data_IF_182749026355
#
_entry.id   IF_182749026355
#
_cell.length_a   1.000
_cell.length_b   1.000
_cell.length_c   1.000
_cell.angle_alpha   90.00
_cell.angle_beta   90.00
_cell.angle_gamma   90.00
#
_symmetry.space_group_name_H-M   'P 1'
#
loop_
_entity.id
_entity.type
_entity.pdbx_description
1 polymer ?
#
# COMPACT_ATOMS: atom_id res chain seq x y z
N UNK A 1 -0.66 -8.44 -5.17
CA UNK A 1 0.16 -7.64 -4.04
C UNK A 1 0.09 -8.06 -2.74
N UNK A 2 0.77 -8.68 -1.88
CA UNK A 2 0.58 -9.32 -0.44
C UNK A 2 1.63 -8.43 0.53
N UNK A 3 0.83 -7.98 1.54
CA UNK A 3 1.72 -7.55 3.00
C UNK A 3 2.64 -8.31 3.23
N UNK A 4 3.89 -8.32 3.25
CA UNK A 4 4.90 -9.07 4.18
C UNK A 4 5.04 -8.61 5.48
N UNK A 5 5.22 -7.65 5.93
CA UNK A 5 5.98 -6.56 7.28
C UNK A 5 5.08 -5.10 7.26
N UNK A 6 4.74 -5.03 8.30
CA UNK A 6 4.53 -3.57 8.22
C UNK A 6 5.93 -2.79 9.12
N UNK A 7 6.07 -2.04 8.51
CA UNK A 7 7.34 -0.71 9.16
C UNK A 7 6.92 0.02 9.99
N UNK A 8 6.19 0.61 9.82
CA UNK A 8 5.60 2.01 10.69
C UNK A 8 4.69 1.60 11.29
N UNK A 9 4.00 1.97 12.59
CA UNK A 9 2.36 2.07 12.96
C UNK A 9 1.65 2.47 12.25
N UNK A 10 0.17 2.85 12.18
CA UNK A 10 -0.16 3.62 11.70
C UNK A 10 -0.11 4.97 12.16
N UNK A 11 0.40 6.03 11.60
CA UNK A 11 0.64 7.52 11.95
C UNK A 11 -0.60 8.22 11.67
N UNK A 12 -1.26 8.96 12.16
CA UNK A 12 -1.98 9.47 12.75
C UNK A 12 -2.21 11.26 12.65
N UNK A 13 -2.84 11.84 11.94
CA UNK A 13 -2.61 13.26 11.51
C UNK A 13 -4.29 14.06 11.50
N UNK A 14 -4.22 15.12 12.16
CA UNK A 14 -5.78 16.23 11.67
C UNK A 14 -4.56 16.88 10.93
N UNK A 15 -6.22 17.36 10.04
CA UNK A 15 -5.41 18.17 8.98
C UNK A 15 -6.48 19.42 8.91
N UNK A 16 -7.20 19.99 9.79
CA UNK A 16 -8.24 20.81 10.20
C UNK A 16 -7.80 22.23 11.01
N UNK A 17 -6.21 21.96 11.64
CA UNK A 17 -5.74 22.91 12.10
C UNK A 17 -5.00 24.08 11.06
N UNK A 18 -4.99 23.47 9.95
CA UNK A 18 -4.03 24.55 8.80
C UNK A 18 -4.93 25.32 8.19
N UNK A 19 -4.72 26.57 8.24
CA UNK A 19 -5.19 27.94 7.78
C UNK A 19 -4.26 28.47 6.68
N UNK A 20 -3.21 27.44 6.32
CA UNK A 20 -2.07 27.86 4.97
C UNK A 20 -2.21 27.20 4.00
N UNK A 21 -2.28 28.55 2.81
CA UNK A 21 -1.78 28.22 1.15
C UNK A 21 -0.42 27.41 1.26
N UNK A 22 -0.54 26.19 0.73
CA UNK A 22 0.47 24.96 1.12
C UNK A 22 0.74 24.45 1.72
N UNK A 23 0.26 23.15 2.62
CA UNK A 23 -0.26 22.75 3.63
C UNK A 23 0.51 21.03 2.93
N UNK A 24 1.53 20.89 3.79
CA UNK A 24 2.67 20.14 3.61
C UNK A 24 2.86 19.74 4.80
N UNK A 25 2.78 18.13 5.05
CA UNK A 25 2.44 17.29 6.55
C UNK A 25 3.89 16.53 6.17
N UNK A 26 4.89 16.58 6.84
CA UNK A 26 5.90 15.92 7.31
C UNK A 26 5.67 14.38 8.50
N UNK A 27 6.28 13.42 8.25
CA UNK A 27 6.17 12.34 8.80
C UNK A 27 7.35 11.97 9.18
N UNK A 28 7.85 11.94 10.11
CA UNK A 28 9.69 11.28 10.52
C UNK A 28 9.40 9.95 10.80
N UNK A 29 10.36 8.54 10.64
CA UNK A 29 10.52 7.53 11.19
C UNK A 29 11.85 6.55 10.82
N UNK A 30 12.38 6.43 12.20
CA UNK A 30 13.67 5.79 12.02
C UNK A 30 13.28 4.10 11.10
N UNK A 31 14.36 3.66 10.38
CA UNK A 31 14.24 2.43 10.14
C UNK A 31 15.59 1.82 9.36
N UNK A 32 16.12 0.72 10.17
CA UNK A 32 17.06 -0.03 9.57
C UNK A 32 16.77 -1.00 8.41
N UNK A 33 17.09 -1.09 7.17
CA UNK A 33 17.02 -2.03 6.18
C UNK A 33 17.83 -3.05 5.81
N UNK A 34 17.47 -4.12 5.70
CA UNK A 34 18.45 -5.57 5.32
C UNK A 34 18.09 -5.48 3.65
N UNK A 35 19.07 -5.67 3.19
CA UNK A 35 18.87 -5.35 1.86
C UNK A 35 17.32 -6.16 1.05
N UNK A 36 16.72 -5.27 0.25
CA UNK A 36 15.36 -6.58 -0.05
C UNK A 36 16.33 -8.00 -0.79
N UNK A 37 15.74 -8.80 -0.73
CA UNK A 37 16.10 -9.94 -1.52
C UNK A 37 15.90 -10.38 -2.84
N UNK A 38 15.25 -9.26 -3.00
CA UNK A 38 14.94 -9.09 -4.96
C UNK A 38 13.77 -7.97 -5.54
N UNK A 39 13.96 -8.04 -6.45
CA UNK A 39 12.90 -6.77 -7.47
C UNK A 39 11.32 -7.33 -7.37
N UNK A 40 10.70 -8.07 -6.59
CA UNK A 40 9.50 -8.37 -6.07
C UNK A 40 9.14 -7.68 -4.99
N UNK A 41 9.88 -7.23 -4.01
CA UNK A 41 9.51 -6.54 -2.84
C UNK A 41 9.55 -5.42 -3.23
N UNK A 42 8.79 -4.25 -2.55
CA UNK A 42 8.95 -2.77 -2.64
C UNK A 42 8.40 -2.23 -1.10
N UNK A 43 8.70 -1.23 -0.45
CA UNK A 43 8.13 -0.16 0.16
C UNK A 43 7.25 0.34 -0.20
N UNK A 44 6.02 0.41 0.34
CA UNK A 44 4.61 0.94 -0.30
C UNK A 44 4.40 2.15 1.03
N UNK A 45 3.80 2.96 0.99
CA UNK A 45 3.35 4.23 1.15
C UNK A 45 1.61 3.78 1.02
N UNK A 46 0.96 3.15 2.19
CA UNK A 46 -0.79 3.35 2.28
C UNK A 46 -1.28 5.08 3.00
N UNK A 47 -2.06 5.55 2.23
CA UNK A 47 -2.37 6.33 2.94
C UNK A 47 -3.98 6.34 3.25
N UNK A 48 -4.87 7.09 3.85
CA UNK A 48 -6.40 7.06 3.90
C UNK A 48 -6.45 8.31 4.64
N UNK A 49 -7.56 9.02 4.12
CA UNK A 49 -8.67 10.28 4.84
C UNK A 49 -10.01 10.15 5.04
N UNK A 50 -9.99 10.75 6.67
CA UNK A 50 -11.35 10.13 6.85
C UNK A 50 -11.80 12.17 7.11
N UNK A 51 -12.85 11.75 6.54
CA UNK A 51 -13.91 13.43 6.68
C UNK A 51 -14.64 13.40 8.22
N UNK A 52 -14.60 14.20 8.24
CA UNK A 52 -14.65 14.39 10.05
C UNK A 52 -15.71 15.80 10.08
N UNK A 53 -16.87 15.31 9.16
CA UNK A 53 -17.67 16.07 8.93
C UNK A 53 -18.45 16.92 10.22
N UNK A 54 -18.97 15.75 10.81
CA UNK A 54 -19.51 15.58 12.21
C UNK A 54 -19.67 14.75 13.12
N UNK A 55 -19.11 14.71 14.40
CA UNK A 55 -19.31 13.75 15.24
C UNK A 55 -19.88 12.11 15.07
N UNK A 56 -21.15 12.51 14.05
CA UNK A 56 -22.32 11.44 14.15
C UNK A 56 -21.70 10.77 12.53
N UNK A 57 -20.68 11.11 11.78
CA UNK A 57 -20.40 10.36 10.09
C UNK A 57 -19.22 10.62 9.95
N UNK A 58 -18.54 9.64 10.26
CA UNK A 58 -17.39 9.49 9.66
C UNK A 58 -17.22 8.74 8.42
N UNK A 59 -16.65 9.20 7.49
CA UNK A 59 -16.49 8.67 5.90
C UNK A 59 -15.15 8.63 5.67
N UNK A 60 -14.80 7.24 5.86
CA UNK A 60 -13.31 6.65 5.31
C UNK A 60 -13.17 6.56 3.57
N UNK A 61 -12.80 7.88 3.23
CA UNK A 61 -12.40 7.82 2.33
C UNK A 61 -10.99 7.53 1.65
N UNK A 62 -11.00 5.84 0.81
CA UNK A 62 -10.25 5.64 -0.03
C UNK A 62 -10.55 5.63 -1.01
N UNK A 63 -11.30 5.97 -1.63
CA UNK A 63 -12.44 5.93 -3.05
C UNK A 63 -12.68 7.01 -3.52
N UNK A 64 -12.03 7.91 -4.37
CA UNK A 64 -12.25 9.14 -4.83
C UNK A 64 -11.34 9.84 -5.46
N UNK A 65 -11.46 11.12 -5.83
CA UNK A 65 -9.70 11.76 -6.19
C UNK A 65 -9.29 12.13 -4.84
N UNK A 66 -7.97 11.84 -4.56
CA UNK A 66 -7.52 12.11 -3.06
C UNK A 66 -7.42 13.79 -3.43
N UNK A 67 -6.94 13.84 -1.92
CA UNK A 67 -6.78 15.53 -1.62
C UNK A 67 -5.17 15.41 -1.93
N UNK A 68 -4.49 14.50 -2.25
CA UNK A 68 -3.13 14.87 -2.45
C UNK A 68 -2.34 15.68 -3.47
N UNK A 69 -1.59 16.56 -3.84
CA UNK A 69 -0.83 17.23 -4.66
C UNK A 69 0.51 16.54 -4.99
N UNK A 70 1.05 16.02 -4.09
CA UNK A 70 2.15 15.15 -3.99
C UNK A 70 2.60 14.48 -2.69
N UNK A 71 3.43 13.09 -2.97
CA UNK A 71 4.07 12.74 -2.01
C UNK A 71 4.76 12.70 -2.48
N UNK A 72 5.66 12.36 -1.25
CA UNK A 72 7.83 12.19 -1.10
C UNK A 72 8.38 11.51 -0.36
N UNK A 73 9.11 10.48 -0.59
CA UNK A 73 9.99 10.22 0.97
C UNK A 73 11.38 10.77 0.75
N UNK A 74 11.98 11.42 1.10
CA UNK A 74 13.53 11.85 1.40
C UNK A 74 13.80 12.72 0.30
N UNK A 75 13.04 13.49 0.08
CA UNK A 75 12.86 14.51 -0.91
C UNK A 75 12.53 13.73 -2.38
N UNK A 76 13.22 12.63 -2.62
CA UNK A 76 12.66 11.82 -3.92
C UNK A 76 10.74 11.63 -3.70
N UNK A 77 10.86 11.41 -5.33
CA UNK A 77 9.39 11.38 -5.38
C UNK A 77 9.00 9.96 -5.45
N UNK A 78 7.70 9.67 -5.04
CA UNK A 78 6.85 8.33 -4.76
C UNK A 78 6.44 8.11 -6.24
N UNK A 79 6.03 6.50 -6.56
CA UNK A 79 5.35 5.95 -7.78
C UNK A 79 4.14 6.18 -7.49
N UNK A 80 2.90 6.36 -7.71
CA UNK A 80 1.14 5.87 -7.57
C UNK A 80 1.15 4.34 -8.07
N UNK A 81 1.04 3.37 -7.24
CA UNK A 81 0.66 1.75 -7.51
C UNK A 81 -0.90 1.67 -8.45
N UNK A 82 -1.49 2.85 -8.73
CA UNK A 82 -2.82 3.38 -8.85
C UNK A 82 -2.71 4.18 -9.97
N UNK A 83 -4.12 3.77 -11.18
CA UNK A 83 -4.09 4.43 -12.34
C UNK A 83 -4.00 5.80 -12.28
N UNK A 84 -4.05 6.44 -10.77
CA UNK A 84 -4.17 7.85 -10.20
C UNK A 84 -2.28 7.91 -9.71
N UNK A 85 -2.02 9.30 -10.66
CA UNK A 85 -0.63 9.56 -10.45
C UNK A 85 -0.51 9.99 -8.46
N UNK A 86 -1.50 10.66 -8.20
CA UNK A 86 -1.92 11.45 -7.31
C UNK A 86 -2.99 10.13 -6.10
N UNK A 87 -3.00 9.20 -6.25
CA UNK A 87 -3.43 7.73 -5.61
C UNK A 87 -3.11 7.82 -3.91
N UNK A 88 -3.85 6.88 -3.33
CA UNK A 88 -3.84 6.62 -1.90
C UNK A 88 -2.54 5.48 -1.56
N UNK A 89 -1.72 4.92 -2.80
CA UNK A 89 -1.33 3.55 -2.48
C UNK A 89 -0.38 4.43 -3.37
N UNK A 90 1.48 4.39 -2.45
CA UNK A 90 2.56 4.42 -3.21
C UNK A 90 3.54 3.41 -3.10
N UNK A 91 4.49 3.32 -3.89
CA UNK A 91 5.49 2.42 -3.87
C UNK A 91 6.94 3.91 -3.69
N UNK A 92 7.50 3.06 -3.12
CA UNK A 92 8.88 4.03 -2.32
C UNK A 92 10.55 3.25 -2.31
N UNK A 93 11.33 4.16 -2.13
CA UNK A 93 12.50 3.58 -1.11
C UNK A 93 12.62 4.33 0.25
N UNK A 94 13.27 3.10 1.00
CA UNK A 94 13.74 3.84 2.52
C UNK A 94 14.69 3.90 2.22
N UNK A 95 15.76 4.92 2.90
CA UNK A 95 17.12 4.64 3.67
C UNK A 95 17.45 4.00 4.80
N UNK A 96 18.31 3.96 4.98
CA UNK A 96 18.91 3.14 6.69
C UNK A 96 19.00 4.53 7.33
N UNK A 97 18.65 4.36 8.53
CA UNK A 97 17.97 5.41 9.37
C UNK A 97 16.98 6.51 9.68
N UNK A 98 17.46 7.69 9.64
CA UNK A 98 15.61 8.69 9.70
C UNK A 98 15.12 9.08 8.10
N UNK A 99 13.54 8.38 8.08
CA UNK A 99 13.00 8.66 6.75
C UNK A 99 12.17 9.56 7.18
N UNK A 100 12.04 10.02 5.73
CA UNK A 100 11.19 11.76 6.18
C UNK A 100 9.85 11.56 4.88
N UNK A 101 8.71 10.81 5.10
CA UNK A 101 8.04 10.76 4.53
C UNK A 101 6.78 12.68 4.39
N UNK A 102 6.87 13.11 3.10
CA UNK A 102 6.79 14.89 2.69
C UNK A 102 4.90 14.61 2.29
N UNK A 103 4.19 14.86 2.65
CA UNK A 103 3.04 14.84 1.61
C UNK A 103 2.31 16.18 1.68
N UNK A 104 2.07 16.49 0.60
CA UNK A 104 1.19 18.09 -0.10
C UNK A 104 0.11 18.10 -0.61
N UNK A 105 -1.09 18.77 0.02
CA UNK A 105 -2.12 18.82 -0.52
C UNK A 105 -2.61 20.03 -1.30
N UNK A 106 -3.52 19.23 -2.06
CA UNK A 106 -4.44 20.22 -3.13
C UNK A 106 -5.39 21.59 -2.08
N UNK A 107 -4.98 23.04 -2.87
CA UNK A 107 -5.48 23.69 -2.26
C UNK A 107 -7.01 23.62 -1.99
N UNK A 108 -8.11 22.63 -2.41
CA UNK A 108 -9.27 22.63 -1.81
C UNK A 108 -9.14 21.91 -0.94
N UNK A 109 -8.12 21.40 -0.31
CA UNK A 109 -8.80 20.39 1.18
C UNK A 109 -8.95 21.64 1.84
N UNK A 110 -8.68 22.65 2.16
CA UNK A 110 -8.96 24.07 3.23
C UNK A 110 -9.81 23.94 3.96
N UNK A 111 -10.97 23.62 2.91
CA UNK A 111 -12.82 23.75 3.26
C UNK A 111 -12.99 22.70 4.44
N UNK A 112 -12.28 21.35 4.43
CA UNK A 112 -12.63 20.23 5.13
C UNK A 112 -12.08 20.02 6.11
N UNK A 113 -12.78 19.66 7.24
CA UNK A 113 -12.17 18.70 8.71
C UNK A 113 -11.81 17.16 7.98
N UNK A 114 -10.37 17.26 8.26
CA UNK A 114 -9.75 15.65 7.70
C UNK A 114 -9.22 14.93 8.72
N UNK A 115 -9.24 13.24 8.83
CA UNK A 115 -7.77 13.05 9.55
C UNK A 115 -7.37 12.04 8.21
N UNK A 116 -5.48 12.60 8.03
CA UNK A 116 -4.34 11.68 7.58
C UNK A 116 -4.66 10.71 8.40
N UNK A 117 -4.41 8.98 7.98
CA UNK A 117 -3.61 7.79 8.94
C UNK A 117 -2.66 7.66 6.92
N UNK A 118 -1.45 7.51 7.71
CA UNK A 118 -0.20 7.16 6.88
C UNK A 118 0.14 5.82 7.73
N UNK A 119 0.95 4.75 6.45
CA UNK A 119 1.52 3.66 7.12
C UNK A 119 2.35 3.28 6.01
N UNK A 120 3.28 2.66 6.36
CA UNK A 120 4.75 2.53 5.03
C UNK A 120 4.57 0.83 5.92
N UNK A 121 4.84 0.23 4.92
CA UNK A 121 4.56 -1.00 5.07
C UNK A 121 5.28 -2.06 4.01
N UNK A 122 5.96 -3.03 3.99
CA UNK A 122 6.77 -3.77 2.57
C UNK A 122 5.97 -5.09 2.23
N UNK A 123 5.55 -4.65 0.94
CA UNK A 123 4.92 -5.78 0.40
C UNK A 123 5.19 -6.49 -0.97
N UNK A 124 4.99 -7.36 -1.23
CA UNK A 124 5.08 -8.23 -2.68
C UNK A 124 4.78 -8.20 -3.29
N UNK A 125 5.14 -7.47 -4.64
CA UNK A 125 4.47 -7.09 -6.19
C UNK A 125 3.42 -8.60 -6.49
N UNK A 126 4.23 -9.58 -6.84
CA UNK A 126 3.59 -10.95 -7.79
C UNK A 126 3.57 -12.02 -6.73
N UNK A 127 2.74 -12.68 -6.45
CA UNK A 127 2.49 -14.20 -5.92
C UNK A 127 3.76 -15.10 -6.56
N UNK A 128 4.51 -15.80 -5.39
CA UNK A 128 5.67 -16.40 -6.20
C UNK A 128 5.03 -17.43 -7.14
N UNK A 129 5.10 -18.34 -8.49
CA UNK A 129 4.34 -18.67 -9.33
C UNK A 129 4.64 -20.38 -8.26
N UNK A 130 3.24 -20.66 -7.85
CA UNK A 130 2.86 -21.72 -7.26
C UNK A 130 3.31 -23.12 -8.59
N UNK A 131 3.88 -23.56 -8.02
CA UNK A 131 4.50 -25.08 -8.90
C UNK A 131 3.55 -26.02 -8.09
N UNK A 132 1.99 -26.01 -8.23
CA UNK A 132 1.62 -27.51 -8.22
C UNK A 132 1.87 -28.17 -9.55
N UNK A 133 2.62 -29.45 -9.02
CA UNK A 133 2.83 -30.32 -9.43
C UNK A 133 1.67 -30.70 -10.30
N UNK A 134 0.93 -31.03 -11.52
CA UNK A 134 0.06 -32.17 -11.80
C UNK A 134 -0.23 -33.29 -11.09
N UNK A 135 -1.21 -33.55 -10.32
CA UNK A 135 -1.50 -34.58 -9.16
C UNK A 135 -1.14 -36.02 -10.42
N UNK A 136 -0.28 -36.57 -9.42
CA UNK A 136 -0.11 -38.04 -9.81
C UNK A 136 -1.05 -39.00 -10.51
N UNK A 137 -1.16 -38.81 -12.06
CA UNK A 137 -1.75 -39.66 -13.11
C UNK A 137 -1.56 -41.20 -11.76
N UNK A 138 -2.81 -41.29 -11.03
CA UNK A 138 -2.95 -43.24 -10.66
C UNK A 138 -3.50 -43.49 -12.00
N UNK A 139 -2.40 -44.40 -12.57
CA UNK A 139 -2.80 -45.40 -13.80
C UNK A 139 -3.77 -46.08 -13.07
N UNK A 140 -5.30 -45.94 -13.48
CA UNK A 140 -6.08 -47.18 -13.03
C UNK A 140 -5.71 -48.00 -13.09
N UNK A 141 -5.66 -49.28 -12.72
CA UNK A 141 -4.98 -50.91 -13.03
C UNK A 141 -5.71 -51.19 -14.07
N UNK A 142 -5.91 -51.69 -14.91
CA UNK A 142 -6.19 -51.85 -16.38
C UNK A 142 -7.01 -53.68 -15.67
N UNK A 143 -8.65 -53.14 -15.35
CA UNK A 143 -9.39 -54.03 -15.10
C UNK A 143 -9.93 -54.98 -15.79
N UNK A 144 -8.93 -56.10 -16.26
CA UNK A 144 -8.95 -56.93 -17.65
C UNK A 144 -10.07 -57.66 -17.71
N UNK A 145 -10.84 -57.69 -19.55
CA UNK A 145 -11.56 -58.12 -19.73
C UNK A 145 -11.87 -59.76 -19.95
N UNK A 146 -11.51 -60.27 -18.89
CA UNK A 146 -10.97 -62.05 -18.40
C UNK A 146 -12.50 -62.35 -18.45
N UNK A 147 -13.37 -62.31 -19.16
CA UNK A 147 -14.57 -62.93 -18.76
C UNK A 147 -15.50 -63.59 -20.38
N UNK A 148 -14.82 -64.35 -20.65
CA UNK A 148 -16.40 -65.77 -21.49
C UNK A 148 -16.21 -65.23 -23.06
N UNK A 149 -15.89 -66.21 -24.30
CA UNK A 149 -15.74 -67.20 -24.24
C UNK A 149 -15.64 -67.30 -25.58
N UNK A 150 -14.90 -68.13 -26.62
CA UNK A 150 -14.74 -69.26 -27.60
C UNK A 150 -13.63 -70.28 -27.73
#
# INVERSE_FOLDING_TARGET
MTVKRTITPVMVRSMWEAEANNLTIELSFFFETTLLPNNRYVYVVILAVFDYYSARYWRVRMWGRSPFESVRMNNYPTYSLQNDPNGFVYGTRLLNGWNRLQIRYHPFVKNKKYLLMAQVVLAQRDKPPIFVPPPMLEVAPESGTDWIRE
#
